data_IF_294497756245
#
_entry.id   IF_294497756245
#
_cell.length_a   1.000
_cell.length_b   1.000
_cell.length_c   1.000
_cell.angle_alpha   90.00
_cell.angle_beta   90.00
_cell.angle_gamma   90.00
#
_symmetry.space_group_name_H-M   'P 1'
#
loop_
_entity.id
_entity.type
_entity.pdbx_description
1 polymer ?
#
# COMPACT_ATOMS: atom_id res chain seq x y z
N UNK A 1 -12.57 -3.50 -2.14
CA UNK A 1 -11.86 -5.15 -2.69
C UNK A 1 -10.72 -5.01 -2.59
N UNK A 2 -9.77 -6.17 -2.05
CA UNK A 2 -8.66 -6.44 -2.20
C UNK A 2 -7.85 -6.58 -3.30
N UNK A 3 -7.24 -5.23 -4.08
CA UNK A 3 -6.10 -5.84 -5.33
C UNK A 3 -5.14 -6.73 -4.89
N UNK A 4 -4.61 -6.80 -3.71
CA UNK A 4 -3.66 -7.66 -3.19
C UNK A 4 -3.94 -9.35 -3.80
N UNK A 5 -5.42 -9.71 -4.03
CA UNK A 5 -5.47 -10.96 -4.37
C UNK A 5 -5.19 -10.88 -6.14
N UNK A 6 -4.53 -12.02 -6.65
CA UNK A 6 -4.57 -11.57 -8.13
C UNK A 6 -5.91 -12.75 -8.76
N UNK A 7 -6.06 -11.52 -9.93
CA UNK A 7 -7.15 -12.35 -10.76
C UNK A 7 -6.87 -13.42 -11.38
N UNK A 8 -8.32 -14.12 -12.21
CA UNK A 8 -7.97 -15.59 -12.45
C UNK A 8 -7.03 -14.94 -13.57
N UNK A 9 -7.00 -14.48 -14.12
CA UNK A 9 -5.89 -14.36 -15.82
C UNK A 9 -5.02 -13.96 -15.30
N UNK A 10 -4.29 -12.83 -14.24
CA UNK A 10 -3.06 -13.25 -13.71
C UNK A 10 -2.34 -14.71 -13.25
N UNK A 11 -3.61 -15.08 -13.27
CA UNK A 11 -3.16 -16.54 -11.84
C UNK A 11 -2.93 -17.49 -13.36
N UNK A 12 -3.43 -17.53 -14.07
CA UNK A 12 -3.03 -18.74 -15.49
C UNK A 12 -1.97 -18.01 -15.95
N UNK A 13 -1.51 -16.80 -16.02
CA UNK A 13 -0.21 -16.20 -16.58
C UNK A 13 0.69 -16.45 -15.57
N UNK A 14 0.25 -16.67 -14.45
CA UNK A 14 1.47 -16.61 -13.61
C UNK A 14 3.15 -16.66 -13.85
N UNK A 15 2.96 -17.68 -14.56
CA UNK A 15 4.64 -18.24 -15.09
C UNK A 15 5.34 -17.13 -15.83
N UNK A 16 4.19 -16.05 -16.82
CA UNK A 16 5.26 -15.09 -17.37
C UNK A 16 5.12 -13.69 -16.95
N UNK A 17 4.84 -14.04 -15.54
CA UNK A 17 5.06 -12.81 -14.84
C UNK A 17 5.69 -12.87 -13.66
N UNK A 18 6.71 -11.60 -13.99
CA UNK A 18 8.43 -11.55 -13.31
C UNK A 18 7.87 -11.40 -11.62
N UNK A 19 8.96 -12.37 -10.91
CA UNK A 19 8.60 -11.57 -9.40
C UNK A 19 8.51 -10.34 -9.11
N UNK A 20 8.15 -9.70 -8.14
CA UNK A 20 8.58 -8.19 -8.08
C UNK A 20 9.17 -7.59 -7.60
N UNK A 21 10.29 -8.55 -7.12
CA UNK A 21 11.72 -8.52 -6.55
C UNK A 21 12.62 -8.33 -7.67
N UNK A 22 12.35 -8.89 -9.07
CA UNK A 22 13.25 -8.59 -9.93
C UNK A 22 12.70 -7.28 -10.72
N UNK A 23 11.93 -6.90 -10.68
CA UNK A 23 10.71 -5.28 -11.32
C UNK A 23 11.82 -4.22 -10.61
N UNK A 24 11.43 -4.04 -9.24
CA UNK A 24 12.81 -3.45 -8.41
C UNK A 24 14.25 -3.22 -8.42
N UNK A 25 14.34 -4.86 -8.94
CA UNK A 25 16.52 -4.61 -9.44
C UNK A 25 16.13 -4.09 -10.84
N UNK A 26 15.19 -4.09 -11.94
CA UNK A 26 14.85 -4.15 -12.69
C UNK A 26 15.28 -2.48 -13.28
N UNK A 27 14.40 -1.97 -12.37
CA UNK A 27 13.79 -0.13 -11.90
C UNK A 27 15.27 0.41 -11.70
N UNK A 28 16.24 -0.49 -10.43
CA UNK A 28 17.25 0.26 -9.88
C UNK A 28 18.54 -0.01 -10.72
N UNK A 29 18.23 -0.51 -11.74
CA UNK A 29 19.15 -0.46 -13.13
C UNK A 29 18.89 0.02 -14.04
N UNK A 30 17.86 1.27 -14.15
CA UNK A 30 17.33 1.89 -14.76
C UNK A 30 16.90 1.44 -16.18
N UNK A 31 16.70 0.02 -16.21
CA UNK A 31 15.36 -0.63 -16.94
C UNK A 31 13.50 -0.06 -17.04
N UNK A 32 13.39 -0.07 -18.09
CA UNK A 32 12.28 -0.29 -18.37
C UNK A 32 11.35 -1.72 -18.36
N UNK A 33 10.23 -1.34 -17.55
CA UNK A 33 9.44 -2.53 -17.43
C UNK A 33 8.08 -2.40 -17.51
N UNK A 34 7.18 -3.41 -17.74
CA UNK A 34 5.73 -3.19 -17.51
C UNK A 34 5.33 -3.91 -16.05
N UNK A 35 4.18 -2.84 -15.57
CA UNK A 35 3.11 -3.02 -14.83
C UNK A 35 2.00 -3.28 -15.10
N UNK A 36 0.82 -4.13 -14.65
CA UNK A 36 0.17 -4.11 -15.31
C UNK A 36 -1.11 -3.91 -13.98
N UNK A 37 -2.24 -3.47 -13.63
CA UNK A 37 -2.93 -3.30 -12.49
C UNK A 37 -4.52 -4.60 -12.84
N UNK A 38 -4.95 -4.52 -11.91
CA UNK A 38 -5.89 -5.71 -11.66
C UNK A 38 -7.21 -5.82 -12.50
N UNK A 39 -7.41 -7.07 -12.61
CA UNK A 39 -8.26 -7.04 -14.11
C UNK A 39 -10.02 -6.23 -14.00
N UNK A 40 -10.51 -6.04 -12.03
CA UNK A 40 -11.97 -5.27 -12.25
C UNK A 40 -11.16 -3.91 -12.07
N UNK A 41 -9.95 -3.34 -12.47
CA UNK A 41 -9.60 -2.13 -12.28
C UNK A 41 -9.73 -1.64 -13.29
N UNK A 42 -8.05 -0.94 -14.53
CA UNK A 42 -8.86 -0.05 -15.60
C UNK A 42 -8.01 -1.89 -16.43
N UNK A 43 -7.35 -2.78 -16.09
CA UNK A 43 -6.84 -4.16 -16.72
C UNK A 43 -5.99 -3.75 -17.63
N UNK A 44 -5.29 -2.75 -17.40
CA UNK A 44 -4.24 -2.17 -18.76
C UNK A 44 -3.00 -2.30 -17.92
N UNK A 45 -1.89 -2.00 -19.03
CA UNK A 45 -0.61 -2.08 -18.73
C UNK A 45 0.23 -1.10 -19.16
N UNK A 46 0.74 -0.58 -18.37
CA UNK A 46 1.92 0.97 -18.69
C UNK A 46 3.18 0.48 -18.69
N UNK A 47 4.02 0.84 -19.57
CA UNK A 47 5.53 0.87 -19.66
C UNK A 47 5.98 1.80 -18.34
N UNK A 48 6.77 1.41 -17.89
CA UNK A 48 7.64 2.40 -16.69
C UNK A 48 8.87 2.46 -16.54
N UNK A 49 9.29 3.68 -16.29
CA UNK A 49 11.10 3.52 -16.00
C UNK A 49 11.08 4.62 -14.96
N UNK A 50 11.86 4.52 -14.03
CA UNK A 50 12.20 5.63 -12.86
C UNK A 50 12.78 6.83 -13.62
N UNK A 51 11.94 7.98 -13.21
CA UNK A 51 11.83 9.21 -13.60
C UNK A 51 13.61 9.83 -13.82
N UNK A 52 14.59 9.30 -13.18
CA UNK A 52 16.29 9.79 -13.26
C UNK A 52 16.81 9.11 -14.62
N UNK A 53 16.02 8.31 -15.02
CA UNK A 53 16.69 7.27 -16.10
C UNK A 53 15.35 7.73 -17.13
N UNK A 54 14.85 8.46 -17.56
CA UNK A 54 13.98 8.53 -18.52
C UNK A 54 14.89 9.50 -19.56
N UNK A 55 15.63 8.76 -20.20
CA UNK A 55 16.07 9.31 -21.63
C UNK A 55 15.25 9.51 -22.46
N UNK A 56 16.02 10.13 -23.67
CA UNK A 56 15.24 10.95 -24.91
C UNK A 56 14.66 9.58 -25.59
N UNK A 57 15.89 8.31 -25.81
CA UNK A 57 15.60 6.99 -26.28
C UNK A 57 14.13 6.55 -25.75
N UNK A 58 14.08 6.19 -23.62
CA UNK A 58 13.18 5.38 -23.48
C UNK A 58 11.86 7.00 -23.47
N UNK A 59 12.04 7.46 -23.63
CA UNK A 59 10.52 8.64 -23.87
C UNK A 59 10.15 8.28 -25.35
N UNK A 60 11.36 8.09 -26.46
CA UNK A 60 10.69 7.80 -27.97
C UNK A 60 10.53 6.39 -27.61
N UNK A 61 10.77 5.53 -27.31
CA UNK A 61 9.95 4.39 -26.72
C UNK A 61 9.20 4.11 -26.90
N UNK A 62 8.60 4.81 -25.35
CA UNK A 62 7.12 4.74 -25.26
C UNK A 62 6.37 5.84 -26.09
N UNK A 63 6.46 6.99 -26.66
CA UNK A 63 5.95 7.84 -27.40
C UNK A 63 5.41 6.77 -28.83
N UNK A 64 6.46 5.39 -29.15
CA UNK A 64 6.55 4.73 -30.36
C UNK A 64 5.42 3.74 -30.55
N UNK A 65 6.09 2.81 -29.20
CA UNK A 65 5.48 1.27 -28.84
C UNK A 65 4.32 1.47 -27.73
N UNK A 66 4.56 1.99 -26.82
CA UNK A 66 3.15 2.43 -25.80
C UNK A 66 2.31 2.95 -26.64
N UNK A 67 2.58 4.28 -27.03
CA UNK A 67 1.26 5.23 -27.79
C UNK A 67 0.57 6.09 -26.99
N UNK A 68 0.18 5.38 -25.49
CA UNK A 68 -0.54 6.21 -24.36
C UNK A 68 0.31 7.27 -24.36
N UNK A 69 -0.29 8.51 -23.01
CA UNK A 69 -0.07 9.27 -22.73
C UNK A 69 1.22 9.08 -21.71
N UNK A 70 2.36 9.77 -21.85
CA UNK A 70 3.68 9.92 -21.22
C UNK A 70 3.17 10.89 -19.75
N UNK A 71 3.60 10.38 -18.66
CA UNK A 71 2.79 11.03 -17.76
C UNK A 71 3.81 10.74 -16.82
N UNK A 72 4.28 12.22 -15.61
CA UNK A 72 5.12 11.63 -14.60
C UNK A 72 4.26 11.82 -13.45
N UNK A 73 4.55 10.30 -12.93
CA UNK A 73 4.04 10.33 -11.36
C UNK A 73 5.18 10.30 -10.28
N UNK A 74 4.87 11.67 -9.38
CA UNK A 74 5.77 12.20 -8.15
C UNK A 74 5.09 12.13 -7.09
N UNK A 75 5.27 12.10 -6.09
CA UNK A 75 5.45 11.86 -4.66
C UNK A 75 4.23 13.14 -4.49
N UNK A 76 3.41 13.35 -3.35
CA UNK A 76 2.80 14.35 -3.21
C UNK A 76 3.59 15.58 -2.83
N UNK A 77 4.70 15.66 -2.22
CA UNK A 77 5.40 16.15 -1.72
C UNK A 77 6.30 16.85 -2.60
N UNK A 78 6.56 16.27 -3.67
CA UNK A 78 7.38 16.96 -4.88
C UNK A 78 6.40 18.12 -5.85
N UNK A 79 4.95 17.18 -6.00
CA UNK A 79 3.81 18.31 -6.56
C UNK A 79 3.54 19.13 -5.70
N UNK A 80 3.85 19.34 -4.18
CA UNK A 80 3.41 20.42 -3.36
C UNK A 80 4.47 21.33 -3.39
N UNK A 81 5.69 20.77 -3.58
CA UNK A 81 6.98 21.39 -3.65
C UNK A 81 6.87 22.44 -4.57
N UNK A 82 6.69 22.12 -6.06
CA UNK A 82 6.83 22.37 -7.28
C UNK A 82 5.70 23.63 -7.62
N UNK A 83 4.46 23.48 -6.23
CA UNK A 83 3.68 24.28 -6.44
C UNK A 83 2.18 23.87 -7.92
N UNK A 84 2.46 22.50 -8.03
CA UNK A 84 1.35 22.28 -9.10
C UNK A 84 0.31 22.16 -8.46
N UNK A 85 -0.96 22.98 -9.23
CA UNK A 85 -2.07 22.88 -8.98
C UNK A 85 -2.75 21.53 -9.86
N UNK A 86 -3.92 21.29 -9.20
CA UNK A 86 -4.72 19.78 -9.77
C UNK A 86 -4.97 20.34 -11.03
N UNK A 87 -5.66 19.70 -12.63
CA UNK A 87 -6.13 19.97 -13.60
C UNK A 87 -7.40 20.48 -13.04
N UNK A 88 -8.20 19.52 -12.14
CA UNK A 88 -9.48 19.58 -12.44
C UNK A 88 -9.76 19.65 -10.72
N UNK A 89 -10.91 20.49 -10.47
CA UNK A 89 -11.14 20.76 -9.13
C UNK A 89 -12.03 19.97 -8.48
N UNK A 90 -13.25 19.47 -9.78
CA UNK A 90 -13.96 18.27 -8.94
C UNK A 90 -13.35 16.79 -10.42
N UNK A 91 -12.57 15.98 -9.92
CA UNK A 91 -12.25 14.59 -10.74
C UNK A 91 -13.50 13.69 -10.91
N UNK A 92 -14.27 13.61 -11.79
CA UNK A 92 -15.14 13.04 -11.86
C UNK A 92 -14.93 11.40 -12.62
N UNK A 93 -13.76 11.68 -13.16
CA UNK A 93 -13.52 10.23 -13.71
C UNK A 93 -13.61 8.79 -12.88
N UNK A 94 -13.63 7.91 -13.19
CA UNK A 94 -14.25 6.66 -13.01
C UNK A 94 -12.98 6.14 -12.09
N UNK A 95 -11.73 6.74 -12.11
CA UNK A 95 -10.54 5.86 -11.67
C UNK A 95 -9.60 7.14 -10.19
N UNK A 96 -10.08 7.90 -10.97
CA UNK A 96 -9.59 9.28 -10.33
C UNK A 96 -8.21 9.44 -10.70
N UNK A 97 -7.58 9.71 -11.73
CA UNK A 97 -6.44 9.98 -12.15
C UNK A 97 -6.12 11.09 -11.98
N UNK A 98 -5.02 11.47 -11.18
CA UNK A 98 -4.62 12.67 -9.94
C UNK A 98 -3.59 13.80 -10.92
N UNK A 99 -4.29 13.97 -12.46
CA UNK A 99 -3.72 14.79 -13.05
C UNK A 99 -3.12 16.45 -12.97
N UNK A 100 -2.27 17.03 -12.55
CA UNK A 100 -1.44 18.24 -12.05
C UNK A 100 -2.06 19.25 -13.57
N UNK A 101 -1.87 20.07 -13.82
CA UNK A 101 -1.42 21.10 -14.76
C UNK A 101 -0.42 20.29 -15.53
N UNK A 102 -0.22 20.66 -16.81
CA UNK A 102 1.06 20.20 -17.84
C UNK A 102 2.23 20.79 -17.60
N UNK A 103 3.29 20.56 -17.66
CA UNK A 103 4.42 21.18 -17.28
C UNK A 103 5.10 21.17 -18.79
N UNK A 104 6.22 22.30 -18.73
CA UNK A 104 7.35 22.45 -20.02
C UNK A 104 8.81 22.57 -19.00
N UNK A 105 9.83 22.55 -19.18
CA UNK A 105 11.39 23.09 -19.19
C UNK A 105 11.23 24.24 -19.21
N UNK A 106 11.34 25.30 -18.76
CA UNK A 106 11.45 27.21 -19.32
C UNK A 106 12.53 26.97 -20.16
N UNK A 107 13.85 26.45 -20.29
CA UNK A 107 14.93 26.02 -20.81
C UNK A 107 15.58 24.97 -21.94
N UNK A 108 16.79 25.03 -22.20
CA UNK A 108 16.94 23.68 -22.79
C UNK A 108 15.91 23.04 -24.02
N UNK A 109 14.67 23.70 -23.98
CA UNK A 109 13.80 22.94 -25.03
C UNK A 109 13.52 23.60 -25.64
N UNK A 110 12.91 23.36 -26.88
CA UNK A 110 12.71 24.00 -28.33
C UNK A 110 11.08 24.23 -28.31
N UNK A 111 10.13 23.23 -28.88
CA UNK A 111 8.65 23.47 -28.64
C UNK A 111 8.08 22.75 -27.65
N UNK A 112 8.96 21.51 -26.56
CA UNK A 112 8.50 20.79 -26.12
C UNK A 112 8.24 19.30 -25.87
N UNK A 113 7.53 19.31 -27.36
CA UNK A 113 6.67 17.65 -27.53
C UNK A 113 7.50 16.75 -28.29
N UNK A 114 9.40 17.16 -28.34
CA UNK A 114 10.32 16.21 -29.18
C UNK A 114 10.87 15.22 -27.64
N UNK A 115 11.45 13.42 -28.07
CA UNK A 115 11.63 13.14 -27.55
C UNK A 115 13.03 13.75 -25.98
N UNK A 116 13.80 14.32 -26.56
CA UNK A 116 14.86 15.13 -26.15
C UNK A 116 14.03 15.85 -24.94
N UNK A 117 13.69 16.82 -25.62
CA UNK A 117 12.87 17.95 -24.84
C UNK A 117 11.69 17.40 -23.71
N UNK A 118 11.15 16.39 -23.78
CA UNK A 118 10.03 15.89 -22.64
C UNK A 118 10.98 15.24 -21.75
N UNK A 119 12.17 14.57 -22.08
CA UNK A 119 13.40 14.11 -20.94
C UNK A 119 13.76 15.32 -19.87
N UNK A 120 13.83 16.17 -20.87
CA UNK A 120 15.11 16.88 -20.53
C UNK A 120 13.78 17.98 -19.04
N UNK A 121 12.45 18.02 -19.83
CA UNK A 121 11.43 18.73 -18.80
C UNK A 121 11.02 17.26 -17.74
N UNK A 122 11.06 16.24 -17.87
CA UNK A 122 10.98 15.32 -16.45
C UNK A 122 12.03 15.40 -15.70
N UNK A 123 13.53 15.37 -16.23
CA UNK A 123 14.73 16.03 -15.36
C UNK A 123 14.88 16.97 -14.45
N UNK A 124 14.43 18.01 -15.22
CA UNK A 124 14.24 19.16 -14.59
C UNK A 124 13.32 19.42 -13.57
N UNK A 125 12.01 18.80 -13.87
CA UNK A 125 10.73 18.61 -12.71
C UNK A 125 11.69 17.25 -11.21
N UNK A 126 12.07 16.89 -11.95
CA UNK A 126 12.76 15.63 -10.19
C UNK A 126 13.86 16.24 -9.76
N UNK A 127 14.36 17.15 -10.29
CA UNK A 127 15.57 17.64 -9.63
C UNK A 127 14.72 18.37 -8.17
N UNK A 128 15.59 18.12 -7.36
CA UNK A 128 14.93 18.72 -5.81
C UNK A 128 15.10 20.35 -5.28
N UNK A 129 16.38 20.42 -6.01
CA UNK A 129 16.72 21.96 -5.74
C UNK A 129 15.52 23.16 -6.95
N UNK A 130 14.85 22.60 -7.76
CA UNK A 130 14.58 23.11 -8.93
C UNK A 130 12.95 23.29 -8.49
N UNK A 131 12.24 24.26 -8.69
CA UNK A 131 11.13 25.07 -8.46
C UNK A 131 10.17 25.17 -9.32
N UNK A 132 9.25 26.03 -9.04
CA UNK A 132 8.42 25.81 -10.11
C UNK A 132 9.26 27.00 -11.20
N UNK A 133 9.66 27.85 -10.82
CA UNK A 133 10.79 28.83 -11.33
C UNK A 133 11.41 28.18 -12.77
N UNK A 134 11.62 26.82 -12.50
CA UNK A 134 12.27 26.20 -13.89
C UNK A 134 11.22 25.56 -15.08
N UNK A 135 10.07 25.51 -14.44
CA UNK A 135 9.25 25.18 -15.24
C UNK A 135 7.82 25.96 -15.69
N UNK A 136 7.36 25.87 -17.01
CA UNK A 136 6.30 26.87 -17.33
C UNK A 136 5.23 25.71 -17.05
N UNK A 137 3.83 26.02 -17.91
CA UNK A 137 2.88 25.49 -17.91
C UNK A 137 2.03 26.34 -18.89
N UNK A 138 1.16 26.25 -19.57
CA UNK A 138 1.04 24.41 -20.06
C UNK A 138 2.17 24.14 -20.36
N UNK A 139 2.38 22.81 -20.52
CA UNK A 139 3.55 21.63 -21.56
C UNK A 139 2.78 20.51 -22.10
N UNK A 140 3.81 19.65 -22.29
CA UNK A 140 3.74 18.14 -23.09
C UNK A 140 4.28 17.00 -22.29
N UNK A 141 4.42 17.46 -21.05
CA UNK A 141 5.00 15.99 -19.86
C UNK A 141 3.38 16.50 -18.92
N UNK A 142 2.53 15.45 -18.58
CA UNK A 142 1.49 15.31 -17.53
C UNK A 142 1.89 14.66 -16.25
N UNK A 143 2.40 15.41 -15.23
CA UNK A 143 2.63 15.16 -13.73
C UNK A 143 1.33 14.71 -13.25
N UNK A 144 1.83 13.42 -12.31
CA UNK A 144 0.47 12.90 -11.40
C UNK A 144 0.99 13.05 -10.12
N UNK A 145 -0.29 13.51 -9.37
CA UNK A 145 0.46 13.26 -8.09
C UNK A 145 -0.07 11.84 -7.01
N UNK A 146 0.57 11.32 -6.97
CA UNK A 146 0.66 9.82 -5.85
C UNK A 146 0.26 10.26 -4.93
N UNK A 147 -0.65 9.34 -4.04
CA UNK A 147 -0.99 9.37 -3.08
C UNK A 147 -0.55 8.98 -1.66
N UNK A 148 -0.36 9.57 -0.66
CA UNK A 148 0.49 9.20 0.87
C UNK A 148 0.30 7.93 1.13
N UNK A 149 1.05 6.69 0.89
CA UNK A 149 1.00 5.89 1.05
C UNK A 149 0.88 4.39 -0.11
N UNK A 150 0.62 5.38 -1.14
CA UNK A 150 1.19 4.64 -2.38
C UNK A 150 0.08 3.44 -2.45
N UNK A 151 0.35 2.30 -3.43
CA UNK A 151 -0.18 1.37 -3.42
C UNK A 151 -1.44 0.58 -2.69
N UNK A 152 -0.60 0.68 -1.71
CA UNK A 152 -1.81 0.61 -0.03
C UNK A 152 -2.73 1.55 -0.15
N UNK A 153 -2.92 2.66 -0.50
CA UNK A 153 -4.07 3.58 -0.24
C UNK A 153 -4.85 3.10 -1.94
N UNK A 154 -4.06 3.47 -3.10
CA UNK A 154 -4.52 3.60 -4.21
C UNK A 154 -3.78 2.54 -5.26
N UNK A 155 -4.73 1.55 -5.44
CA UNK A 155 -3.86 0.50 -6.59
C UNK A 155 -3.24 0.92 -7.89
N UNK A 156 -3.35 2.44 -8.02
CA UNK A 156 -3.11 2.44 -9.89
C UNK A 156 -1.76 2.65 -9.78
N UNK A 157 -1.62 2.74 -11.38
CA UNK A 157 0.30 3.06 -11.80
C UNK A 157 0.82 4.16 -11.49
N UNK A 158 0.13 5.76 -10.89
CA UNK A 158 0.83 5.99 -10.29
C UNK A 158 1.66 5.86 -8.98
N UNK A 159 0.68 5.04 -8.17
CA UNK A 159 1.72 5.13 -6.87
C UNK A 159 2.46 3.78 -7.46
N UNK A 160 1.88 3.42 -8.10
CA UNK A 160 3.09 1.89 -8.61
C UNK A 160 4.58 2.27 -8.78
N UNK A 161 4.34 3.36 -10.01
CA UNK A 161 5.81 3.90 -10.32
C UNK A 161 6.36 4.61 -9.15
N UNK A 162 5.44 5.15 -8.65
CA UNK A 162 6.70 6.16 -7.50
C UNK A 162 7.27 4.86 -6.83
N UNK A 163 6.48 4.23 -6.04
CA UNK A 163 6.74 2.83 -5.17
C UNK A 163 7.82 2.40 -5.65
N UNK A 164 7.60 1.65 -6.59
CA UNK A 164 8.70 1.03 -7.21
C UNK A 164 10.37 1.82 -7.32
N UNK A 165 10.27 3.18 -7.60
CA UNK A 165 11.08 3.95 -7.62
C UNK A 165 12.03 4.09 -6.14
N UNK A 166 10.90 4.35 -5.51
CA UNK A 166 11.38 4.48 -4.43
C UNK A 166 11.91 3.25 -3.33
N UNK A 167 11.69 2.03 -3.39
CA UNK A 167 11.59 0.85 -3.02
C UNK A 167 13.44 0.57 -3.93
N UNK A 168 13.66 0.62 -5.45
CA UNK A 168 14.74 0.80 -5.88
C UNK A 168 15.80 1.61 -5.32
N UNK A 169 15.59 2.48 -4.58
CA UNK A 169 16.98 3.36 -3.92
C UNK A 169 17.16 4.18 -4.66
N UNK A 170 15.91 4.88 -5.43
CA UNK A 170 16.16 5.90 -6.41
C UNK A 170 14.65 7.27 -5.92
N UNK A 171 15.00 8.49 -6.93
CA UNK A 171 14.02 9.52 -6.49
C UNK A 171 12.66 8.66 -6.58
N UNK A 172 12.06 9.17 -5.97
CA UNK A 172 10.59 8.58 -5.98
C UNK A 172 9.70 9.12 -7.00
N UNK A 173 9.90 9.05 -8.14
CA UNK A 173 8.79 9.73 -9.10
C UNK A 173 9.33 8.08 -10.37
N UNK A 174 8.29 8.33 -11.19
CA UNK A 174 8.51 7.47 -12.75
C UNK A 174 8.08 8.48 -13.77
N UNK A 175 8.32 7.69 -14.91
CA UNK A 175 7.45 7.92 -16.09
C UNK A 175 6.47 6.72 -16.62
N UNK A 176 5.36 7.02 -16.84
CA UNK A 176 4.55 5.63 -17.22
C UNK A 176 3.80 6.35 -18.56
N UNK A 177 3.78 5.36 -19.57
CA UNK A 177 2.53 5.51 -20.81
C UNK A 177 2.04 4.11 -20.71
N UNK A 178 0.67 4.28 -21.13
CA UNK A 178 -0.25 3.51 -21.46
C UNK A 178 0.20 2.21 -22.40
N UNK A 179 0.08 1.08 -22.63
CA UNK A 179 0.15 0.27 -24.10
C UNK A 179 -0.85 0.05 -24.70
N UNK A 180 -0.82 0.46 -26.22
CA UNK A 180 -1.88 0.59 -27.23
C UNK A 180 -1.45 -0.29 -28.31
N UNK A 181 -2.63 -1.53 -28.60
CA UNK A 181 -2.56 -2.49 -29.57
C UNK A 181 -2.51 -1.65 -30.80
N UNK A 182 -1.60 -2.54 -32.33
CA UNK A 182 -1.96 -1.54 -33.44
C UNK A 182 -2.92 -0.87 -34.06
N UNK A 183 -4.26 -2.02 -33.58
CA UNK A 183 -5.41 -1.04 -34.13
C UNK A 183 -6.06 -0.06 -33.26
N UNK A 184 -5.17 0.66 -31.87
CA UNK A 184 -5.44 1.65 -30.64
C UNK A 184 -6.30 1.00 -29.69
N UNK A 185 -6.73 -0.53 -29.76
CA UNK A 185 -7.31 -0.85 -28.19
C UNK A 185 -5.96 -0.55 -27.25
N UNK A 186 -6.78 -0.98 -26.42
CA UNK A 186 -5.49 -1.36 -24.77
C UNK A 186 -5.28 -2.63 -24.97
N UNK A 187 -4.03 -2.86 -24.83
CA UNK A 187 -3.55 -4.35 -24.74
C UNK A 187 -4.02 -4.79 -23.34
N UNK A 188 -4.18 -5.71 -22.91
CA UNK A 188 -4.52 -6.72 -22.22
C UNK A 188 -3.26 -7.13 -21.68
N UNK A 189 -3.00 -8.49 -20.58
CA UNK A 189 -2.21 -8.97 -20.16
C UNK A 189 -1.44 -9.97 -20.91
N UNK A 190 -2.66 -10.79 -21.75
CA UNK A 190 -2.47 -11.44 -23.21
C UNK A 190 -1.33 -11.24 -23.67
N UNK A 191 -1.58 -9.94 -24.53
CA UNK A 191 -1.01 -8.78 -25.64
C UNK A 191 0.40 -8.41 -24.93
N UNK A 192 0.55 -8.17 -23.47
CA UNK A 192 1.74 -7.70 -22.92
C UNK A 192 2.86 -8.59 -22.79
N UNK A 193 2.25 -9.96 -22.97
CA UNK A 193 3.14 -10.78 -22.32
C UNK A 193 4.31 -11.19 -23.96
N UNK A 194 3.17 -11.03 -25.08
CA UNK A 194 4.40 -10.90 -26.50
C UNK A 194 4.74 -9.55 -26.27
N UNK A 195 4.35 -8.61 -25.90
CA UNK A 195 5.07 -7.58 -26.32
C UNK A 195 5.81 -7.47 -25.92
N UNK A 196 6.30 -7.87 -23.82
CA UNK A 196 7.00 -7.89 -23.44
C UNK A 196 8.37 -8.80 -23.46
N UNK A 197 8.18 -9.65 -24.58
CA UNK A 197 8.89 -10.53 -24.86
C UNK A 197 9.49 -9.84 -26.15
N UNK A 198 8.86 -9.17 -26.98
CA UNK A 198 9.43 -9.19 -28.02
C UNK A 198 10.53 -7.84 -28.19
N UNK A 199 10.40 -6.98 -27.22
CA UNK A 199 10.93 -5.75 -26.42
C UNK A 199 12.03 -6.51 -25.17
N UNK A 200 11.95 -7.70 -24.98
CA UNK A 200 12.91 -7.59 -24.01
C UNK A 200 12.79 -7.42 -22.11
N UNK A 201 11.59 -6.97 -22.26
CA UNK A 201 10.83 -5.96 -21.11
C UNK A 201 10.43 -7.22 -19.97
N UNK A 202 10.87 -6.74 -18.56
CA UNK A 202 10.18 -7.50 -17.70
C UNK A 202 8.51 -7.27 -17.50
N UNK A 203 7.57 -7.92 -16.94
CA UNK A 203 6.04 -8.00 -16.10
C UNK A 203 6.15 -8.26 -15.26
N UNK A 204 5.26 -7.31 -14.64
CA UNK A 204 5.08 -7.26 -13.20
C UNK A 204 3.24 -6.91 -12.31
N UNK A 205 2.94 -7.18 -11.45
CA UNK A 205 1.47 -6.72 -11.21
C UNK A 205 1.67 -5.69 -10.28
N UNK A 206 0.64 -4.86 -9.59
CA UNK A 206 0.38 -3.81 -8.82
C UNK A 206 -0.33 -5.05 -7.87
N UNK A 207 -0.31 -6.28 -7.59
CA UNK A 207 -1.45 -6.42 -6.82
C UNK A 207 -0.12 -7.57 -5.98
N UNK A 208 1.01 -7.82 -6.94
CA UNK A 208 2.25 -8.91 -6.15
C UNK A 208 3.05 -7.13 -5.54
N UNK A 209 3.26 -6.27 -5.78
CA UNK A 209 3.49 -5.07 -5.34
C UNK A 209 2.48 -4.88 -3.97
N UNK A 210 1.67 -4.77 -3.89
CA UNK A 210 0.19 -4.74 -2.93
C UNK A 210 0.96 -5.75 -1.38
N UNK A 211 0.86 -7.09 -2.06
CA UNK A 211 1.89 -7.95 -1.62
C UNK A 211 2.98 -8.03 -0.42
N UNK A 212 4.00 -7.42 -1.49
CA UNK A 212 4.97 -7.14 -1.23
C UNK A 212 5.54 -6.29 -0.12
N UNK A 213 4.80 -4.94 -0.60
CA UNK A 213 4.86 -3.93 0.73
C UNK A 213 4.12 -3.77 1.70
N UNK A 214 3.14 -4.85 1.90
CA UNK A 214 2.73 -5.03 3.47
C UNK A 214 2.99 -5.95 3.83
N UNK A 215 4.29 -6.80 3.41
CA UNK A 215 5.13 -7.62 4.28
C UNK A 215 6.48 -6.80 4.84
N UNK A 216 7.03 -6.03 3.46
CA UNK A 216 8.25 -5.51 3.77
C UNK A 216 8.06 -3.71 4.03
N UNK A 217 6.81 -3.18 4.03
CA UNK A 217 7.34 -1.89 4.94
C UNK A 217 6.55 -1.80 6.10
N UNK A 218 7.28 -0.46 6.61
CA UNK A 218 6.82 -0.65 8.51
C UNK A 218 5.69 0.25 8.48
N UNK A 219 4.23 -0.13 8.15
CA UNK A 219 3.30 0.97 7.99
C UNK A 219 2.95 1.04 9.38
N UNK A 220 3.09 0.78 10.53
CA UNK A 220 2.82 1.47 12.17
C UNK A 220 4.17 2.23 12.40
N UNK A 221 3.70 3.33 12.90
CA UNK A 221 4.74 3.90 13.84
C UNK A 221 3.96 4.40 15.63
N UNK A 222 4.87 4.19 16.54
CA UNK A 222 4.53 4.68 17.81
C UNK A 222 4.33 5.68 17.97
N UNK A 223 3.46 6.39 17.99
CA UNK A 223 3.39 7.64 17.94
C UNK A 223 2.86 8.54 19.64
N UNK A 224 2.77 7.51 20.88
CA UNK A 224 2.43 7.80 22.36
C UNK A 224 2.67 6.77 22.71
N UNK A 225 2.87 7.05 24.69
CA UNK A 225 3.36 5.90 25.28
C UNK A 225 2.56 6.68 26.61
N UNK A 226 1.46 6.41 27.25
CA UNK A 226 1.16 6.34 28.44
C UNK A 226 1.24 5.50 29.45
N UNK A 227 1.14 5.77 30.85
CA UNK A 227 0.42 4.81 32.00
C UNK A 227 -1.39 5.06 32.26
N UNK A 228 -2.49 4.35 31.89
CA UNK A 228 -3.37 4.84 32.13
C UNK A 228 -4.46 3.82 33.17
N UNK A 229 -5.20 4.11 33.44
CA UNK A 229 -6.10 4.01 34.39
C UNK A 229 -7.88 3.10 34.09
N UNK A 230 -7.62 1.91 33.98
CA UNK A 230 -8.74 1.25 33.48
C UNK A 230 -9.80 0.60 34.37
N UNK A 231 -10.88 0.52 34.46
CA UNK A 231 -12.25 -0.13 35.38
C UNK A 231 -12.19 -2.09 35.48
N UNK A 232 -11.13 -1.99 33.85
CA UNK A 232 -11.28 -3.66 33.44
C UNK A 232 -9.27 -4.00 33.98
N UNK A 233 -9.14 -3.96 34.81
CA UNK A 233 -7.72 -4.78 35.42
C UNK A 233 -6.84 -3.48 36.16
N UNK A 234 -7.13 -2.08 36.34
CA UNK A 234 -6.60 -1.20 36.85
C UNK A 234 -5.29 -0.35 35.75
N UNK A 235 -4.15 -0.84 36.22
CA UNK A 235 -3.04 0.06 35.38
C UNK A 235 -2.12 -0.37 33.76
N UNK A 236 -2.54 -0.01 32.79
CA UNK A 236 -1.82 -0.36 32.09
C UNK A 236 -0.71 0.31 31.05
N UNK A 237 0.25 -0.15 30.53
CA UNK A 237 0.99 0.68 29.74
C UNK A 237 0.28 0.72 28.38
N UNK A 238 -0.18 2.15 27.96
CA UNK A 238 -1.15 2.22 26.68
C UNK A 238 0.16 2.53 25.53
N UNK A 239 0.04 2.08 24.68
CA UNK A 239 0.75 2.57 23.44
C UNK A 239 0.29 2.58 22.39
N UNK A 240 -0.11 4.23 21.09
CA UNK A 240 -0.54 4.42 20.01
C UNK A 240 0.17 4.11 18.57
N UNK A 241 -0.47 3.41 18.15
CA UNK A 241 0.47 2.76 16.84
C UNK A 241 -0.33 3.75 15.59
N UNK A 242 0.21 4.59 14.95
CA UNK A 242 -0.41 5.23 14.07
C UNK A 242 -0.39 4.66 12.55
N UNK A 243 -0.96 4.06 11.77
CA UNK A 243 -1.22 3.55 10.56
C UNK A 243 -0.41 4.89 9.39
N UNK A 244 0.54 4.61 8.71
CA UNK A 244 0.93 5.70 7.94
C UNK A 244 0.39 5.15 6.41
N UNK A 245 -0.28 4.56 6.16
CA UNK A 245 -1.40 4.74 5.23
C UNK A 245 -2.78 5.33 5.07
N UNK A 246 -3.33 5.72 6.71
CA UNK A 246 -4.71 6.38 6.68
C UNK A 246 -4.38 7.00 7.66
N UNK A 247 -3.24 7.07 8.71
CA UNK A 247 -3.14 8.11 9.68
C UNK A 247 -3.91 8.00 11.07
N UNK A 248 -4.32 6.33 10.82
CA UNK A 248 -5.22 5.88 11.89
C UNK A 248 -4.58 5.32 13.01
N UNK A 249 -4.95 5.66 14.36
CA UNK A 249 -4.23 5.32 15.63
C UNK A 249 -5.03 4.01 16.26
N UNK A 250 -4.27 3.01 16.15
CA UNK A 250 -4.69 1.72 16.98
C UNK A 250 -3.80 1.72 18.14
N UNK A 251 -4.76 1.26 19.33
CA UNK A 251 -3.91 0.69 20.67
C UNK A 251 -3.58 -0.30 21.20
N UNK A 252 -2.16 -0.62 21.74
CA UNK A 252 -2.05 -1.64 22.50
C UNK A 252 -1.93 -1.13 23.83
N UNK A 253 -2.63 -2.11 24.96
CA UNK A 253 -2.69 -2.16 25.89
C UNK A 253 -1.74 -2.93 26.56
N UNK A 254 -1.27 -2.40 27.38
CA UNK A 254 0.65 -3.58 27.67
C UNK A 254 0.34 -4.11 29.47
N UNK A 255 -0.51 -5.15 29.46
CA UNK A 255 0.04 -5.42 31.35
C UNK A 255 0.91 -6.21 31.64
N UNK A 256 1.79 -5.75 32.93
CA UNK A 256 3.54 -6.74 33.30
C UNK A 256 4.11 -6.40 32.21
N UNK A 257 5.31 -7.57 32.49
CA UNK A 257 6.66 -7.64 31.69
C UNK A 257 6.18 -8.81 30.76
N UNK A 258 6.36 -8.35 29.70
CA UNK A 258 6.23 -9.10 27.67
C UNK A 258 7.91 -9.26 27.56
N UNK A 259 8.39 -8.60 27.88
CA UNK A 259 9.59 -8.65 27.09
C UNK A 259 10.96 -10.46 27.71
N UNK A 260 9.88 -11.34 28.19
CA UNK A 260 10.68 -12.71 28.75
C UNK A 260 9.86 -13.48 26.94
N UNK A 261 10.81 -14.77 27.06
CA UNK A 261 10.54 -15.98 26.09
C UNK A 261 9.28 -16.52 26.14
N UNK A 262 8.76 -16.07 27.45
CA UNK A 262 7.18 -17.13 27.03
C UNK A 262 5.95 -16.77 26.35
N UNK A 263 4.91 -17.84 25.74
CA UNK A 263 3.90 -17.10 25.42
C UNK A 263 3.28 -15.98 25.79
N UNK A 264 3.30 -15.09 25.14
CA UNK A 264 2.22 -13.60 26.48
C UNK A 264 0.91 -13.97 25.89
N UNK A 265 -0.18 -14.03 26.71
CA UNK A 265 -1.22 -13.63 26.83
C UNK A 265 -1.65 -12.33 25.78
N UNK A 266 -2.14 -12.44 24.69
CA UNK A 266 -3.04 -11.81 23.75
C UNK A 266 -3.88 -11.69 23.17
N UNK A 267 -4.62 -10.51 23.22
CA UNK A 267 -6.49 -10.13 22.49
C UNK A 267 -6.15 -9.22 21.12
N UNK A 268 -6.22 -9.78 19.91
CA UNK A 268 -6.72 -8.98 18.65
C UNK A 268 -8.10 -8.27 18.77
N UNK A 269 -8.49 -7.17 18.80
CA UNK A 269 -9.90 -6.79 19.02
C UNK A 269 -9.87 -5.91 17.89
N UNK A 270 -10.67 -6.07 16.87
CA UNK A 270 -11.26 -5.05 15.87
C UNK A 270 -12.34 -4.32 16.52
N UNK A 271 -12.39 -3.25 16.43
CA UNK A 271 -13.71 -2.25 17.14
C UNK A 271 -14.41 -2.07 16.01
N UNK A 272 -15.67 -2.39 16.94
CA UNK A 272 -17.04 -2.15 16.00
C UNK A 272 -17.64 -1.07 17.15
N UNK A 273 -18.24 -0.53 16.64
CA UNK A 273 -18.95 0.65 17.61
C UNK A 273 -20.46 0.03 17.80
N UNK A 274 -20.90 -0.36 17.01
CA UNK A 274 -22.49 -0.83 17.05
C UNK A 274 -22.25 -1.91 18.18
N UNK A 275 -21.38 -2.60 18.26
CA UNK A 275 -21.30 -3.91 18.82
C UNK A 275 -21.04 -3.38 20.27
N UNK A 276 -19.54 -2.79 20.54
CA UNK A 276 -18.62 -2.91 21.58
C UNK A 276 -19.25 -1.59 22.20
N UNK A 277 -20.35 -0.48 21.50
CA UNK A 277 -19.95 0.55 22.42
C UNK A 277 -21.78 0.56 22.84
N UNK A 278 -22.62 0.25 21.85
CA UNK A 278 -24.23 0.15 21.41
C UNK A 278 -24.70 -1.16 22.06
N UNK A 279 -23.81 -2.41 22.00
CA UNK A 279 -24.21 -3.39 22.27
C UNK A 279 -25.08 -3.92 21.22
N UNK A 280 -25.22 -3.85 20.41
CA UNK A 280 -26.09 -4.33 19.00
C UNK A 280 -25.42 -5.13 17.85
N UNK A 281 -25.92 -6.30 17.82
CA UNK A 281 -25.49 -7.29 16.49
C UNK A 281 -25.23 -8.68 17.54
N UNK A 282 -24.64 -9.28 17.05
CA UNK A 282 -24.24 -10.92 17.54
C UNK A 282 -23.34 -10.90 18.32
N UNK A 283 -22.22 -10.21 18.44
CA UNK A 283 -21.32 -10.26 19.48
C UNK A 283 -21.29 -9.38 20.90
N UNK A 284 -20.90 -9.66 21.81
CA UNK A 284 -21.28 -9.22 23.15
C UNK A 284 -20.43 -8.10 23.38
N UNK A 285 -21.25 -7.09 24.02
CA UNK A 285 -20.30 -6.08 24.41
C UNK A 285 -19.40 -6.68 25.33
N UNK A 286 -19.32 -7.39 26.35
CA UNK A 286 -18.70 -8.02 27.17
C UNK A 286 -17.09 -8.40 26.64
N UNK A 287 -17.38 -8.93 25.44
CA UNK A 287 -16.05 -9.48 24.75
C UNK A 287 -14.55 -8.68 25.36
N UNK A 288 -14.88 -7.37 24.89
CA UNK A 288 -12.97 -6.72 25.00
C UNK A 288 -13.12 -6.49 26.75
N UNK A 289 -14.10 -6.19 27.43
CA UNK A 289 -13.74 -5.95 28.81
C UNK A 289 -13.49 -7.49 29.75
N UNK A 290 -14.18 -8.58 29.42
CA UNK A 290 -13.41 -9.89 29.87
C UNK A 290 -12.45 -10.24 29.31
N UNK A 291 -11.80 -9.89 28.04
CA UNK A 291 -10.46 -9.95 27.41
C UNK A 291 -9.14 -9.37 28.36
N UNK A 292 -9.94 -7.94 28.71
CA UNK A 292 -8.71 -7.03 29.60
C UNK A 292 -8.55 -7.64 31.26
N UNK A 293 -10.37 -8.10 31.77
CA UNK A 293 -10.26 -8.67 32.80
C UNK A 293 -9.30 -9.94 33.22
N UNK A 294 -9.18 -10.83 31.80
CA UNK A 294 -8.44 -12.08 31.86
C UNK A 294 -6.71 -11.77 31.90
N UNK A 295 -6.63 -10.53 30.82
CA UNK A 295 -4.87 -10.53 30.98
C UNK A 295 -4.94 -9.77 32.37
N UNK A 296 -5.69 -9.23 33.02
CA UNK A 296 -5.12 -8.37 33.90
C UNK A 296 -5.08 -9.59 35.03
N UNK A 297 -5.88 -10.94 35.28
CA UNK A 297 -5.83 -11.48 35.97
C UNK A 297 -4.34 -12.72 36.08
N UNK A 298 -3.92 -12.62 34.47
CA UNK A 298 -2.78 -13.26 34.11
C UNK A 298 -1.52 -12.47 34.53
N UNK A 299 -1.64 -11.17 34.70
CA UNK A 299 -0.43 -9.85 35.21
C UNK A 299 0.16 -9.84 34.23
N UNK A 300 -0.39 -10.79 32.95
CA UNK A 300 1.28 -10.46 31.54
C UNK A 300 0.01 -10.61 30.38
N UNK A 301 0.05 -10.09 29.56
CA UNK A 301 -0.72 -9.67 28.21
C UNK A 301 -0.56 -8.18 27.25
N UNK A 302 -1.21 -8.76 26.53
CA UNK A 302 -1.65 -7.35 25.62
C UNK A 302 -3.06 -7.76 24.81
N UNK A 303 -3.44 -5.88 25.12
CA UNK A 303 -5.13 -5.59 24.22
C UNK A 303 -4.83 -5.16 23.05
N UNK A 304 -4.54 -5.96 21.95
CA UNK A 304 -4.26 -4.58 20.58
C UNK A 304 -5.60 -4.49 20.35
N UNK A 305 -6.21 -3.04 20.07
CA UNK A 305 -7.57 -2.83 19.54
C UNK A 305 -7.21 -1.89 18.15
N UNK A 306 -7.72 -2.93 16.94
CA UNK A 306 -7.44 -2.41 15.85
C UNK A 306 -9.21 -1.37 15.64
N UNK A 307 -8.43 -0.18 15.46
CA UNK A 307 -9.71 1.00 14.69
C UNK A 307 -9.64 0.79 13.03
N UNK A 308 -10.76 0.36 12.38
CA UNK A 308 -11.08 0.67 11.21
C UNK A 308 -11.18 1.89 10.78
N UNK A 309 -10.62 2.80 9.35
CA UNK A 309 -11.08 3.79 8.80
C UNK A 309 -12.56 3.59 8.29
N UNK A 310 -13.60 2.91 8.98
CA UNK A 310 -14.54 2.89 8.10
C UNK A 310 -15.86 3.72 7.80
N UNK A 311 -16.24 4.01 7.21
CA UNK A 311 -17.66 5.38 7.10
C UNK A 311 -18.58 4.76 7.48
N UNK A 312 -19.02 3.38 7.43
CA UNK A 312 -20.17 2.92 7.76
C UNK A 312 -20.02 2.00 8.71
N UNK A 313 -21.42 2.53 9.70
CA UNK A 313 -21.36 1.58 11.25
C UNK A 313 -21.94 0.31 11.19
N UNK A 314 -22.56 0.08 10.04
CA UNK A 314 -23.26 -1.53 10.18
C UNK A 314 -21.93 -2.31 8.93
N UNK A 315 -20.68 -3.06 8.52
CA UNK A 315 -20.56 -3.64 7.29
C UNK A 315 -21.10 -5.09 7.37
N UNK A 316 -21.43 -5.63 6.71
CA UNK A 316 -21.72 -7.35 6.51
C UNK A 316 -20.22 -8.02 6.82
N UNK A 317 -20.29 -8.55 8.18
CA UNK A 317 -19.64 -9.45 8.68
C UNK A 317 -19.78 -10.85 7.87
N UNK A 318 -19.11 -11.66 7.66
CA UNK A 318 -19.45 -13.52 7.13
C UNK A 318 -19.41 -14.20 8.68
N UNK A 319 -20.47 -15.26 9.13
CA UNK A 319 -20.74 -15.62 10.26
C UNK A 319 -19.74 -17.20 9.61
N UNK A 320 -18.50 -17.34 10.66
CA UNK A 320 -18.13 -18.55 10.94
C UNK A 320 -16.14 -18.46 10.78
N UNK A 321 -15.93 -19.51 10.34
CA UNK A 321 -14.10 -19.63 11.10
C UNK A 321 -13.68 -19.22 9.38
N UNK A 322 -12.72 -17.90 9.94
CA UNK A 322 -12.53 -17.33 8.81
C UNK A 322 -10.40 -17.37 8.59
N UNK A 323 -10.41 -17.45 7.31
CA UNK A 323 -9.18 -17.48 6.85
C UNK A 323 -8.67 -15.57 7.01
N UNK A 324 -8.04 -14.96 7.81
CA UNK A 324 -7.72 -13.40 8.04
C UNK A 324 -6.24 -13.30 7.22
N UNK A 325 -6.47 -13.03 6.21
CA UNK A 325 -5.13 -12.70 5.04
C UNK A 325 -4.44 -11.73 5.45
N UNK A 326 -5.34 -10.86 6.52
CA UNK A 326 -4.96 -8.91 5.92
C UNK A 326 -4.15 -8.92 7.75
N UNK A 327 -3.47 -10.05 8.30
CA UNK A 327 -3.19 -9.70 9.64
C UNK A 327 -1.50 -8.43 9.65
N UNK A 328 -1.50 -8.05 8.80
CA UNK A 328 0.13 -7.25 9.04
C UNK A 328 -0.13 -6.30 9.57
N UNK A 329 -0.69 -5.22 9.69
CA UNK A 329 -0.69 -4.19 11.14
C UNK A 329 -0.55 -4.36 12.23
N UNK A 330 -1.98 -6.03 12.64
CA UNK A 330 -1.77 -6.44 14.21
C UNK A 330 -0.26 -7.68 14.30
N UNK A 331 0.14 -8.24 13.67
CA UNK A 331 1.57 -8.72 13.32
C UNK A 331 2.67 -7.80 13.86
N UNK A 332 2.78 -6.36 12.95
CA UNK A 332 3.52 -5.45 12.88
C UNK A 332 3.85 -4.91 14.14
N UNK A 333 2.68 -5.13 14.92
CA UNK A 333 2.56 -4.01 16.33
C UNK A 333 2.88 -4.93 17.42
N UNK A 334 2.70 -5.82 17.08
CA UNK A 334 3.09 -7.22 18.33
C UNK A 334 4.29 -7.47 18.08
N UNK A 335 5.00 -7.90 16.79
CA UNK A 335 6.43 -7.58 16.55
C UNK A 335 7.21 -6.61 16.87
N UNK A 336 6.43 -5.59 16.89
CA UNK A 336 7.22 -3.97 17.33
C UNK A 336 7.68 -3.92 18.74
N UNK A 337 6.71 -4.38 19.55
CA UNK A 337 6.38 -4.77 20.97
C UNK A 337 7.10 -6.31 21.75
N UNK A 338 8.14 -6.60 20.21
CA UNK A 338 8.90 -8.11 20.67
C UNK A 338 8.19 -8.71 21.02
N UNK A 339 7.12 -9.26 20.72
CA UNK A 339 6.41 -10.82 21.04
C UNK A 339 6.88 -11.58 20.19
N UNK A 340 7.00 -12.18 19.83
CA UNK A 340 7.50 -13.91 19.00
C UNK A 340 6.28 -14.99 19.43
N UNK A 341 6.25 -15.52 20.65
CA UNK A 341 5.14 -16.48 21.08
C UNK A 341 3.77 -15.78 21.59
N UNK A 342 2.96 -16.29 21.17
CA UNK A 342 1.30 -15.90 21.91
C UNK A 342 0.22 -16.90 22.03
N UNK A 343 -0.42 -16.60 22.97
CA UNK A 343 -1.39 -17.22 23.40
C UNK A 343 -2.44 -16.74 22.33
N UNK A 344 -3.40 -16.83 22.02
CA UNK A 344 -4.59 -16.17 21.74
C UNK A 344 -5.79 -15.89 22.46
N UNK A 345 -6.72 -14.66 22.90
CA UNK A 345 -7.68 -14.46 23.52
C UNK A 345 -8.57 -14.45 22.53
N UNK A 346 -9.65 -15.73 21.88
CA UNK A 346 -10.53 -16.45 20.91
C UNK A 346 -11.28 -17.00 21.63
N UNK A 347 -12.84 -16.94 21.09
CA UNK A 347 -14.06 -17.91 21.05
C UNK A 347 -13.96 -18.27 19.25
N UNK A 348 -13.04 -17.93 18.58
CA UNK A 348 -13.27 -18.46 17.45
C UNK A 348 -11.84 -19.26 16.91
N UNK A 349 -11.17 -20.56 17.94
CA UNK A 349 -10.22 -21.02 17.86
C UNK A 349 -9.85 -21.61 16.58
N UNK A 350 -10.77 -21.86 15.71
CA UNK A 350 -10.20 -22.50 14.21
C UNK A 350 -10.04 -21.37 13.23
N UNK A 351 -10.23 -20.32 13.62
CA UNK A 351 -9.44 -19.10 12.57
C UNK A 351 -8.06 -19.33 12.78
N UNK A 352 -7.83 -19.40 11.13
CA UNK A 352 -6.31 -19.07 10.74
C UNK A 352 -5.84 -17.84 10.46
N UNK A 353 -4.77 -17.57 10.67
CA UNK A 353 -4.29 -16.38 10.41
C UNK A 353 -2.57 -16.26 9.55
N UNK A 354 -3.15 -16.14 8.59
CA UNK A 354 -1.87 -16.43 7.39
C UNK A 354 -0.62 -15.05 7.45
N UNK A 355 0.66 -15.53 7.08
CA UNK A 355 1.66 -14.52 7.24
C UNK A 355 2.07 -14.16 8.61
N UNK A 356 1.50 -14.82 9.96
CA UNK A 356 2.23 -14.50 11.26
C UNK A 356 4.03 -14.53 11.18
N UNK A 357 4.39 -15.77 10.34
CA UNK A 357 5.87 -16.46 10.14
C UNK A 357 6.50 -15.22 9.70
N UNK A 358 6.23 -14.21 8.65
CA UNK A 358 6.66 -12.92 8.10
C UNK A 358 7.37 -12.10 9.20
N UNK A 359 6.69 -12.03 10.39
CA UNK A 359 6.92 -10.87 11.56
C UNK A 359 7.65 -11.68 12.18
N UNK A 360 8.45 -13.36 12.51
CA UNK A 360 8.43 -14.20 13.95
C UNK A 360 7.48 -13.99 14.74
N UNK A 361 6.75 -14.51 14.53
CA UNK A 361 5.21 -14.15 15.28
C UNK A 361 4.61 -16.00 15.35
N UNK A 362 4.18 -16.51 16.30
CA UNK A 362 3.73 -17.52 16.70
C UNK A 362 2.37 -17.95 17.52
N UNK A 363 1.61 -18.53 17.11
CA UNK A 363 0.29 -18.86 18.15
C UNK A 363 0.16 -20.21 18.59
N UNK A 364 0.38 -20.33 19.70
CA UNK A 364 0.95 -20.94 20.57
C UNK A 364 0.13 -22.14 21.57
N UNK A 365 -1.43 -21.09 21.09
CA UNK A 365 -2.44 -21.62 21.87
C UNK A 365 -3.59 -20.46 21.67
N UNK A 366 -4.83 -21.20 22.46
CA UNK A 366 -5.92 -20.31 22.71
C UNK A 366 -6.66 -20.67 23.76
N UNK A 367 -6.89 -19.58 24.36
CA UNK A 367 -8.07 -19.18 25.17
C UNK A 367 -9.67 -18.90 24.99
N UNK A 368 -10.13 -19.63 25.23
CA UNK A 368 -11.52 -18.87 25.16
C UNK A 368 -11.85 -17.56 26.00
N UNK A 369 -13.04 -16.56 25.63
CA UNK A 369 -13.14 -15.05 26.19
C UNK A 369 -14.39 -15.15 27.22
N UNK A 370 -15.75 -15.84 26.64
CA UNK A 370 -16.86 -15.70 27.25
C UNK A 370 -17.17 -17.03 27.69
N UNK A 371 -16.80 -18.10 26.81
CA UNK A 371 -17.07 -19.79 27.16
C UNK A 371 -16.44 -19.59 28.38
N UNK A 372 -17.48 -20.06 29.30
CA UNK A 372 -16.94 -20.89 31.16
C UNK A 372 -16.34 -21.86 30.44
N UNK A 373 -15.59 -22.85 30.54
CA UNK A 373 -15.44 -24.01 31.30
C UNK A 373 -16.57 -25.28 32.00
#
# INVERSE_FOLDING_TARGET
>A
MSFATPGPVENDLRAAISPIKDIIDAARKGQMFILVDHEDRENEGDLVVAAEFATAEAINFMATHGRGLICLPMTSERVDQLGLPMMAVNNSSRHETPFTVSIEAREGVSTGISAPDRAHTVAVAINEQNTMAQLATPGHIFPLRARKGGVLVRAGHTEAAVDIARLAGLKPAGVICEIMNPDGTMARLPDLIGFAREHGLKIGTISDLIAYRSVNDNLVVETSRQVVQSEFGGAWDMRIFTDQTHGVEHVALIKGDIATSDPVLVRTHALHEASDVLGLGPKSPRELPRAMELIAQEGRGIVCLFREPRHALYATEDEGPRTIKQTGLGAQILSRLGVRELILLTDSPQTRYLGLDAYDLSITGTRPILSED
#
